data_IF_160315154994
#
_entry.id   IF_160315154994
#
_cell.length_a   1.000
_cell.length_b   1.000
_cell.length_c   1.000
_cell.angle_alpha   90.00
_cell.angle_beta   90.00
_cell.angle_gamma   90.00
#
_symmetry.space_group_name_H-M   'P 1'
#
loop_
_entity.id
_entity.type
_entity.pdbx_description
1 polymer ?
#
# COMPACT_ATOMS: atom_id res chain seq x y z
N UNK A 1 -3.96 11.72 -43.77
CA UNK A 1 -3.77 12.98 -42.86
C UNK A 1 -3.77 11.58 -41.64
N UNK A 2 -2.43 11.32 -40.67
CA UNK A 2 -2.17 10.32 -39.49
C UNK A 2 -2.71 11.34 -38.32
N UNK A 3 -3.41 11.07 -37.76
CA UNK A 3 -3.41 11.87 -36.48
C UNK A 3 -3.01 10.75 -35.18
N UNK A 4 -1.69 10.64 -35.20
CA UNK A 4 -0.84 9.53 -34.07
C UNK A 4 -1.48 10.63 -32.76
N UNK A 5 -2.05 9.45 -31.64
CA UNK A 5 -2.46 10.07 -30.51
C UNK A 5 -0.62 9.95 -29.76
N UNK A 6 -0.19 11.47 -29.84
CA UNK A 6 1.29 11.41 -28.83
C UNK A 6 1.01 10.89 -27.41
N UNK A 7 0.78 9.98 -27.07
CA UNK A 7 0.80 9.21 -25.17
C UNK A 7 1.59 9.69 -24.77
N UNK A 8 0.73 11.19 -23.74
CA UNK A 8 1.89 12.06 -22.82
C UNK A 8 2.84 10.95 -22.28
N UNK A 9 3.94 10.57 -22.17
CA UNK A 9 4.77 9.72 -21.32
C UNK A 9 4.34 10.51 -19.86
N UNK A 10 3.54 9.68 -19.34
CA UNK A 10 3.38 10.19 -17.79
C UNK A 10 4.75 10.37 -16.72
N UNK A 11 4.63 11.37 -16.56
CA UNK A 11 6.13 11.08 -15.58
C UNK A 11 5.76 10.44 -14.52
N UNK A 12 6.74 9.31 -14.68
CA UNK A 12 6.26 8.56 -13.23
C UNK A 12 7.30 8.85 -11.99
N UNK A 13 6.81 9.73 -11.13
CA UNK A 13 7.78 9.75 -9.95
C UNK A 13 8.35 8.50 -9.52
N UNK A 14 9.82 8.43 -9.64
CA UNK A 14 10.38 7.29 -9.23
C UNK A 14 9.81 7.26 -7.27
N UNK A 15 9.30 5.77 -7.38
CA UNK A 15 9.09 5.54 -6.10
C UNK A 15 10.43 5.85 -4.96
N UNK A 16 10.15 6.23 -3.85
CA UNK A 16 11.25 6.49 -2.60
C UNK A 16 11.92 5.17 -2.29
N UNK A 17 13.33 5.42 -2.33
CA UNK A 17 13.89 3.98 -1.54
C UNK A 17 13.67 4.47 0.01
N UNK A 18 12.95 2.95 0.47
CA UNK A 18 12.67 3.33 1.90
C UNK A 18 13.58 1.94 2.66
N UNK A 19 14.08 1.15 1.98
CA UNK A 19 14.97 -0.24 2.62
C UNK A 19 15.85 -0.03 1.87
N UNK A 20 16.82 -0.22 2.57
CA UNK A 20 18.44 -1.29 1.88
C UNK A 20 18.42 -2.74 2.04
N UNK A 21 18.59 -3.49 1.13
CA UNK A 21 18.65 -4.69 1.47
C UNK A 21 20.13 -5.01 1.78
N UNK A 22 20.72 -5.12 2.66
CA UNK A 22 22.29 -5.31 2.95
C UNK A 22 22.97 -6.64 3.29
N UNK A 23 23.99 -7.40 2.19
CA UNK A 23 24.42 -8.43 2.96
C UNK A 23 25.96 -7.97 3.14
N UNK A 24 26.44 -8.54 4.22
CA UNK A 24 28.55 -8.37 4.40
C UNK A 24 28.56 -7.16 4.03
N UNK A 25 27.77 -6.05 4.64
CA UNK A 25 28.29 -4.48 4.53
C UNK A 25 27.71 -3.86 3.49
N UNK A 26 27.63 -4.61 2.47
CA UNK A 26 26.99 -4.13 0.82
C UNK A 26 25.49 -4.31 0.52
N UNK A 27 25.27 -2.92 -0.02
CA UNK A 27 23.99 -2.60 -0.15
C UNK A 27 23.50 -3.38 -1.63
N UNK A 28 22.89 -4.70 -1.33
CA UNK A 28 22.99 -5.22 -2.49
C UNK A 28 21.50 -5.09 -3.52
N UNK A 29 20.53 -3.93 -2.97
CA UNK A 29 19.73 -3.59 -3.21
C UNK A 29 18.42 -2.88 -2.63
N UNK A 30 17.29 -2.04 -3.28
CA UNK A 30 16.30 -1.35 -2.60
C UNK A 30 15.03 -1.56 -2.75
N UNK A 31 14.15 -1.49 -1.58
CA UNK A 31 12.91 -1.34 -1.60
C UNK A 31 12.20 -0.20 -1.84
N UNK A 32 11.78 0.31 -3.01
CA UNK A 32 11.05 1.27 -3.29
C UNK A 32 9.75 0.81 -2.68
N UNK A 33 8.61 2.45 -2.45
CA UNK A 33 7.51 2.83 -2.10
C UNK A 33 7.04 4.12 -1.90
N UNK A 34 5.86 3.76 -1.02
CA UNK A 34 5.60 4.95 0.01
C UNK A 34 5.09 4.37 1.23
N UNK A 35 5.13 5.46 2.07
CA UNK A 35 4.29 5.50 3.73
C UNK A 35 4.25 6.59 3.81
N UNK A 36 2.77 6.25 4.80
CA UNK A 36 2.27 7.67 5.41
C UNK A 36 2.06 7.12 6.88
N UNK A 37 1.83 8.08 7.91
CA UNK A 37 1.64 7.83 8.99
C UNK A 37 0.52 8.61 9.09
N UNK A 38 -0.37 8.21 10.13
CA UNK A 38 -1.62 8.64 10.52
C UNK A 38 -1.53 9.15 11.53
N UNK A 39 -1.71 9.82 12.75
CA UNK A 39 -2.46 10.16 13.76
C UNK A 39 -3.78 9.34 14.13
N UNK A 40 -4.16 9.25 15.23
CA UNK A 40 -5.14 8.82 16.27
C UNK A 40 -6.58 8.89 15.33
N UNK A 41 -6.49 9.97 15.08
CA UNK A 41 -8.32 10.76 14.32
C UNK A 41 -7.76 10.76 13.03
N UNK A 42 -7.19 9.89 12.31
CA UNK A 42 -6.75 10.08 11.07
C UNK A 42 -6.44 10.95 9.67
N UNK A 43 -5.68 11.99 11.18
CA UNK A 43 -4.82 12.95 10.51
C UNK A 43 -3.26 12.96 9.56
N UNK A 44 -2.65 12.91 8.45
CA UNK A 44 -1.65 12.68 7.78
C UNK A 44 -0.30 13.18 8.90
N UNK A 45 0.07 12.66 9.72
CA UNK A 45 1.19 12.88 10.74
C UNK A 45 2.76 13.33 9.54
N UNK A 46 2.84 12.46 8.87
CA UNK A 46 4.19 12.03 8.09
C UNK A 46 3.56 11.28 7.03
N UNK A 47 4.67 11.23 5.54
CA UNK A 47 4.75 10.86 4.58
C UNK A 47 5.61 11.15 3.83
N UNK A 48 5.95 9.70 2.81
CA UNK A 48 7.44 9.64 2.07
C UNK A 48 6.70 8.93 0.45
N UNK A 49 6.83 9.37 -0.42
CA UNK A 49 6.84 9.25 -1.82
C UNK A 49 5.64 9.53 -2.05
N UNK A 50 5.09 8.51 -3.04
CA UNK A 50 3.33 8.94 -3.82
C UNK A 50 2.44 7.95 -2.76
N UNK A 51 2.28 9.16 -1.84
CA UNK A 51 0.81 8.09 -0.83
C UNK A 51 -0.46 8.06 -1.39
N UNK A 52 -0.38 8.87 -2.37
CA UNK A 52 -1.70 8.65 -3.17
C UNK A 52 -2.34 8.03 -4.33
N UNK A 53 -1.10 7.42 -5.05
CA UNK A 53 -0.98 6.62 -6.37
C UNK A 53 -1.96 5.32 -5.98
N UNK A 54 -3.06 4.93 -6.48
CA UNK A 54 -3.45 3.64 -6.60
C UNK A 54 -2.64 2.75 -6.44
N UNK A 55 -2.60 1.45 -5.84
CA UNK A 55 -2.02 -0.03 -5.90
C UNK A 55 -2.72 -1.02 -5.55
N UNK A 56 -2.80 -2.21 -6.45
CA UNK A 56 -3.51 -3.01 -5.41
C UNK A 56 -2.62 -3.81 -4.57
N UNK A 57 -3.91 -3.57 -3.01
CA UNK A 57 -3.48 -3.71 -1.69
C UNK A 57 -3.43 -5.30 -1.66
N UNK A 58 -4.09 -6.20 -2.40
CA UNK A 58 -3.17 -7.37 -2.56
C UNK A 58 -4.13 -8.36 -0.86
N UNK A 59 -3.19 -8.94 -0.41
CA UNK A 59 -3.79 -9.69 1.28
C UNK A 59 -3.75 -8.54 2.17
N UNK A 60 -3.10 -7.64 1.89
CA UNK A 60 -3.84 -6.64 3.16
C UNK A 60 -4.84 -5.91 2.99
N UNK A 61 -5.39 -6.56 1.35
CA UNK A 61 -7.58 -6.11 1.85
C UNK A 61 -8.62 -6.90 2.80
N UNK A 62 -7.67 -8.07 3.30
CA UNK A 62 -8.60 -8.78 4.35
C UNK A 62 -9.06 -8.03 5.59
N UNK A 63 -8.58 -6.99 6.37
CA UNK A 63 -9.66 -6.43 6.83
C UNK A 63 -11.08 -5.81 6.01
N UNK A 64 -11.19 -5.53 5.17
CA UNK A 64 -11.92 -4.75 4.15
C UNK A 64 -12.87 -5.95 3.86
N UNK A 65 -12.47 -7.31 3.67
CA UNK A 65 -12.58 -8.46 3.03
C UNK A 65 -13.84 -9.19 4.72
N UNK A 66 -13.19 -8.88 5.98
CA UNK A 66 -13.69 -9.60 7.37
C UNK A 66 -15.29 -8.15 7.26
N UNK A 67 -14.94 -7.13 7.18
CA UNK A 67 -15.92 -6.24 7.15
C UNK A 67 -17.29 -6.91 6.64
N UNK A 68 -16.87 -6.93 5.47
CA UNK A 68 -17.66 -7.33 4.50
C UNK A 68 -18.44 -8.68 5.24
N UNK A 69 -17.99 -9.53 5.25
CA UNK A 69 -18.37 -11.03 5.84
C UNK A 69 -18.92 -10.65 7.21
N UNK A 70 -18.86 -9.73 8.22
CA UNK A 70 -19.25 -9.25 9.56
C UNK A 70 -20.39 -8.70 9.07
N UNK A 71 -20.84 -7.80 8.31
CA UNK A 71 -22.25 -7.15 7.60
C UNK A 71 -22.90 -7.84 7.30
N UNK A 72 -22.71 -9.10 6.73
CA UNK A 72 -23.18 -10.50 6.11
C UNK A 72 -23.50 -11.41 7.25
N UNK A 73 -23.27 -11.20 8.42
CA UNK A 73 -23.48 -12.17 9.67
C UNK A 73 -22.80 -12.77 10.20
N UNK A 74 -21.35 -12.89 9.95
CA UNK A 74 -20.29 -13.98 9.99
C UNK A 74 -20.21 -13.43 11.68
N UNK A 75 -20.28 -14.52 12.48
CA UNK A 75 -19.95 -14.45 13.69
C UNK A 75 -18.91 -14.91 14.47
N UNK A 76 -17.61 -14.55 14.96
CA UNK A 76 -16.41 -14.72 14.59
C UNK A 76 -16.27 -14.20 16.36
N UNK A 77 -15.48 -14.99 17.39
CA UNK A 77 -14.72 -14.66 18.65
C UNK A 77 -13.52 -13.62 18.32
N UNK A 78 -13.31 -13.07 18.96
CA UNK A 78 -12.05 -11.92 18.81
C UNK A 78 -10.92 -11.97 18.13
N UNK A 79 -10.15 -13.03 18.67
CA UNK A 79 -9.20 -13.65 18.09
C UNK A 79 -9.22 -14.33 16.64
N UNK A 80 -10.37 -14.82 16.61
CA UNK A 80 -10.51 -15.45 15.59
C UNK A 80 -10.94 -14.39 13.88
N UNK A 81 -11.42 -13.51 14.28
CA UNK A 81 -11.52 -12.18 13.87
C UNK A 81 -10.26 -11.40 13.56
N UNK A 82 -9.56 -11.13 14.38
CA UNK A 82 -8.04 -10.56 14.35
C UNK A 82 -7.20 -11.58 13.23
N UNK A 83 -7.37 -13.26 13.53
CA UNK A 83 -7.04 -13.68 12.57
C UNK A 83 -7.83 -13.84 10.83
N UNK A 84 -9.13 -13.72 10.62
CA UNK A 84 -9.27 -13.45 9.32
C UNK A 84 -9.00 -12.08 8.70
N UNK A 85 -8.38 -11.21 9.89
CA UNK A 85 -8.05 -9.36 9.22
C UNK A 85 -6.68 -9.50 8.59
N UNK A 86 -5.96 -10.74 9.29
CA UNK A 86 -4.58 -10.40 9.36
C UNK A 86 -3.93 -10.63 7.94
#
# INVERSE_FOLDING_TARGET
MSSGVAGTLRHVPAQQILVDIVRSGFVEGHHRGSIVVLTADGAVDWAVGEVDEPIYPRSSNKPIQAVGMLRLGLDLHDELLALASA
#
